data_IF_282196746347
#
_entry.id   IF_282196746347
#
_cell.length_a   1.000
_cell.length_b   1.000
_cell.length_c   1.000
_cell.angle_alpha   90.00
_cell.angle_beta   90.00
_cell.angle_gamma   90.00
#
_symmetry.space_group_name_H-M   'P 1'
#
loop_
_entity.id
_entity.type
_entity.pdbx_description
1 polymer ?
#
# COMPACT_ATOMS: atom_id res chain seq x y z
N UNK A 1 -16.55 1.86 -40.28
CA UNK A 1 -16.83 1.30 -38.74
C UNK A 1 -15.48 0.90 -38.54
N UNK A 2 -14.84 1.10 -37.60
CA UNK A 2 -13.61 1.07 -36.65
C UNK A 2 -13.97 0.73 -35.55
N UNK A 3 -14.01 -0.59 -35.29
CA UNK A 3 -14.89 -0.96 -33.59
C UNK A 3 -13.31 -0.58 -32.80
N UNK A 4 -13.07 0.14 -32.04
CA UNK A 4 -12.30 0.25 -31.08
C UNK A 4 -12.04 -1.07 -30.25
N UNK A 5 -10.79 -1.38 -30.10
CA UNK A 5 -10.62 -2.45 -29.09
C UNK A 5 -11.41 -2.44 -27.59
N UNK A 6 -11.92 -3.03 -27.76
CA UNK A 6 -12.76 -3.50 -25.54
C UNK A 6 -11.65 -3.60 -25.18
N UNK A 7 -10.91 -2.64 -23.78
CA UNK A 7 -10.47 -2.72 -23.15
C UNK A 7 -9.60 -4.05 -22.30
N UNK A 8 -8.56 -4.56 -22.42
CA UNK A 8 -8.45 -5.81 -21.76
C UNK A 8 -9.20 -5.87 -20.35
N UNK A 9 -9.25 -6.28 -19.66
CA UNK A 9 -10.02 -6.52 -18.02
C UNK A 9 -8.65 -6.29 -17.32
N UNK A 10 -8.95 -5.16 -16.36
CA UNK A 10 -7.70 -5.09 -15.76
C UNK A 10 -7.65 -6.01 -14.78
N UNK A 11 -6.19 -6.52 -14.42
CA UNK A 11 -5.99 -7.79 -13.49
C UNK A 11 -6.25 -7.40 -12.13
N UNK A 12 -6.17 -8.08 -11.20
CA UNK A 12 -6.16 -7.95 -9.85
C UNK A 12 -5.11 -7.00 -9.28
N UNK A 13 -4.29 -7.54 -9.67
CA UNK A 13 -3.20 -6.41 -9.67
C UNK A 13 -2.76 -4.91 -10.25
N UNK A 14 -3.23 -4.81 -11.17
CA UNK A 14 -3.19 -3.51 -11.83
C UNK A 14 -4.59 -2.70 -10.95
N UNK A 15 -5.70 -3.15 -10.43
CA UNK A 15 -6.75 -2.67 -9.95
C UNK A 15 -6.23 -2.20 -8.16
N UNK A 16 -5.40 -3.34 -7.72
CA UNK A 16 -4.82 -3.12 -6.29
C UNK A 16 -3.70 -1.68 -6.31
N UNK A 17 -2.80 -1.95 -7.65
CA UNK A 17 -1.66 -0.95 -7.40
C UNK A 17 -2.44 0.44 -7.78
N UNK A 18 -3.46 0.49 -8.69
CA UNK A 18 -4.64 2.00 -8.21
C UNK A 18 -4.81 2.32 -7.52
N UNK A 19 -5.61 1.15 -6.51
CA UNK A 19 -6.17 1.43 -5.43
C UNK A 19 -5.14 2.38 -4.19
N UNK A 20 -4.03 1.68 -4.56
CA UNK A 20 -2.61 1.84 -3.77
C UNK A 20 -1.72 3.53 -3.71
N UNK A 21 -2.45 3.79 -5.09
CA UNK A 21 -1.89 5.04 -5.90
C UNK A 21 -3.08 6.19 -4.93
N UNK A 22 -3.89 5.79 -4.74
CA UNK A 22 -5.43 6.99 -4.36
C UNK A 22 -5.02 6.82 -3.17
N UNK A 23 -4.41 5.67 -2.55
CA UNK A 23 -4.42 6.18 -0.65
C UNK A 23 -3.15 6.75 -0.61
N UNK A 24 -1.82 6.60 -1.51
CA UNK A 24 -0.95 7.49 -1.39
C UNK A 24 -1.29 8.47 -1.49
N UNK A 25 -1.72 9.51 -2.78
CA UNK A 25 -2.08 10.62 -2.91
C UNK A 25 -3.44 11.50 -1.56
N UNK A 26 -3.78 10.24 -1.46
CA UNK A 26 -4.85 10.80 -0.07
C UNK A 26 -3.72 11.16 0.70
N UNK A 27 -3.02 10.51 1.24
CA UNK A 27 -1.92 10.75 2.83
C UNK A 27 -1.01 11.82 2.06
N UNK A 28 -0.71 11.72 0.99
CA UNK A 28 -0.06 13.16 0.61
C UNK A 28 -0.58 14.23 0.86
N UNK A 29 -1.92 14.20 0.33
CA UNK A 29 -3.05 15.74 -0.33
C UNK A 29 -3.09 16.02 1.30
N UNK A 30 -3.34 15.13 2.58
CA UNK A 30 -4.29 15.60 3.62
C UNK A 30 -2.74 15.68 4.74
N UNK A 31 -1.77 15.29 4.74
CA UNK A 31 -0.39 15.21 5.28
C UNK A 31 -0.27 17.10 5.39
N UNK A 32 -0.36 17.83 4.68
CA UNK A 32 0.00 19.59 4.99
C UNK A 32 -1.36 20.08 6.09
N UNK A 33 -2.22 19.57 6.13
CA UNK A 33 -3.12 19.55 7.23
C UNK A 33 -2.86 19.21 8.39
N UNK A 34 -2.83 20.44 9.67
CA UNK A 34 -2.92 20.07 11.02
C UNK A 34 -3.97 19.99 11.24
N UNK A 35 -5.35 20.43 11.18
CA UNK A 35 -6.82 19.89 11.45
C UNK A 35 -6.95 18.15 11.45
N UNK A 36 -6.09 17.53 10.01
CA UNK A 36 -6.28 16.12 10.10
C UNK A 36 -5.21 15.28 10.89
N UNK A 37 -5.38 14.37 12.04
CA UNK A 37 -4.62 13.83 12.40
C UNK A 37 -3.68 12.70 11.83
N UNK A 38 -3.01 12.19 12.12
CA UNK A 38 -1.82 11.14 12.37
C UNK A 38 -2.50 10.21 11.96
N UNK A 39 -3.34 9.73 12.95
CA UNK A 39 -4.14 8.11 12.62
C UNK A 39 -4.81 8.05 11.07
N UNK A 40 -5.78 9.33 10.53
CA UNK A 40 -5.82 9.07 9.13
C UNK A 40 -5.06 9.58 8.53
N UNK A 41 -4.08 10.07 8.35
CA UNK A 41 -2.62 10.17 7.53
C UNK A 41 -2.14 8.60 7.23
N UNK A 42 -1.57 7.75 8.44
CA UNK A 42 -1.07 6.85 8.92
C UNK A 42 -2.40 5.73 7.92
N UNK A 43 -3.40 5.72 8.39
CA UNK A 43 -3.89 4.96 7.43
C UNK A 43 -4.36 5.08 6.37
N UNK A 44 -4.07 6.03 5.50
CA UNK A 44 -3.82 6.02 3.86
C UNK A 44 -2.47 5.19 3.54
N UNK A 45 -1.26 6.22 4.47
CA UNK A 45 -0.10 5.15 3.85
C UNK A 45 -0.10 3.88 4.07
N UNK A 46 -0.70 3.51 5.29
CA UNK A 46 -0.94 1.62 5.82
C UNK A 46 -0.95 1.12 4.33
N UNK A 47 -2.86 1.55 4.16
CA UNK A 47 -3.54 1.20 3.17
C UNK A 47 -2.83 1.02 1.60
N UNK A 48 -2.14 1.87 1.37
CA UNK A 48 -1.38 2.07 0.39
C UNK A 48 -0.19 1.42 0.08
N UNK A 49 0.59 1.15 1.24
CA UNK A 49 1.41 0.03 1.30
C UNK A 49 0.97 -1.50 1.61
N UNK A 50 -0.04 -1.50 1.83
CA UNK A 50 -0.60 -2.73 2.16
C UNK A 50 -0.98 -3.06 0.63
N UNK A 51 -1.75 -2.55 -0.35
CA UNK A 51 -2.37 -2.30 -1.86
C UNK A 51 -0.76 -2.94 -2.66
N UNK A 52 0.15 -1.88 -2.41
CA UNK A 52 0.80 -1.86 -3.21
C UNK A 52 1.82 -3.67 -3.42
N UNK A 53 2.10 -4.30 -1.99
CA UNK A 53 2.58 -5.25 -1.46
C UNK A 53 1.72 -6.60 -2.61
N UNK A 54 0.19 -6.49 -1.87
CA UNK A 54 -0.98 -7.38 -2.21
C UNK A 54 -0.92 -7.10 -4.01
N UNK A 55 -0.82 -6.09 -4.96
CA UNK A 55 -0.65 -5.96 -6.57
C UNK A 55 0.77 -6.66 -6.89
N UNK A 56 1.90 -6.50 -6.27
CA UNK A 56 2.80 -7.24 -6.43
C UNK A 56 2.78 -8.93 -6.18
N UNK A 57 2.06 -9.59 -5.10
CA UNK A 57 2.03 -11.12 -5.00
C UNK A 57 0.44 -11.52 -6.04
N UNK A 58 -0.20 -10.48 -6.44
CA UNK A 58 -1.31 -10.52 -6.82
C UNK A 58 -0.83 -11.05 -9.07
N UNK A 59 0.38 -10.08 -9.01
CA UNK A 59 0.75 -10.39 -9.93
C UNK A 59 1.43 -11.73 -10.16
N UNK A 60 1.82 -12.40 -9.11
CA UNK A 60 2.40 -13.50 -9.28
C UNK A 60 1.79 -14.75 -9.17
N UNK A 61 0.36 -14.33 -8.58
CA UNK A 61 -0.87 -15.82 -8.46
C UNK A 61 -0.73 -15.90 -7.27
N UNK A 62 0.25 -15.48 -6.36
CA UNK A 62 0.23 -15.71 -4.98
C UNK A 62 -0.89 -15.30 -4.15
N UNK A 63 -1.87 -16.21 -3.32
CA UNK A 63 -3.19 -15.53 -2.63
C UNK A 63 -2.46 -15.50 -1.30
N UNK A 64 -3.44 -14.31 -1.06
CA UNK A 64 -3.19 -13.62 0.37
C UNK A 64 -4.37 -13.90 1.24
N UNK A 65 -4.32 -13.76 2.50
CA UNK A 65 -5.74 -14.03 3.33
C UNK A 65 -6.12 -12.20 3.81
N UNK A 66 -7.18 -12.14 4.09
CA UNK A 66 -7.48 -10.50 4.46
C UNK A 66 -7.00 -10.48 6.06
N UNK A 67 -5.60 -10.21 5.78
CA UNK A 67 -5.35 -9.26 6.94
C UNK A 67 -4.91 -7.85 6.77
N UNK A 68 -5.02 -7.04 7.96
CA UNK A 68 -3.93 -5.87 7.38
C UNK A 68 -2.49 -5.82 8.58
N UNK A 69 -1.49 -7.00 8.57
CA UNK A 69 -0.96 -6.62 8.77
C UNK A 69 0.43 -7.08 7.61
N UNK A 70 1.01 -6.27 7.84
CA UNK A 70 2.07 -5.70 6.97
C UNK A 70 3.65 -7.10 6.82
N UNK A 71 3.30 -7.52 8.04
CA UNK A 71 4.52 -8.41 8.57
C UNK A 71 4.24 -9.52 7.40
N UNK A 72 3.20 -10.15 7.72
CA UNK A 72 2.85 -11.18 7.18
C UNK A 72 2.12 -10.94 5.26
N UNK A 73 2.38 -10.00 5.22
CA UNK A 73 2.56 -9.99 3.62
C UNK A 73 4.21 -9.65 2.88
N UNK A 74 5.08 -9.35 3.95
CA UNK A 74 5.99 -8.87 3.92
C UNK A 74 6.89 -10.71 3.82
N UNK A 75 6.52 -11.26 4.68
CA UNK A 75 6.80 -12.75 5.08
C UNK A 75 6.11 -13.66 3.81
N UNK A 76 5.12 -13.00 3.34
CA UNK A 76 4.54 -13.80 1.70
C UNK A 76 5.41 -13.74 0.44
N UNK A 77 5.90 -12.84 0.53
CA UNK A 77 7.00 -12.46 -0.62
C UNK A 77 8.42 -13.06 -0.50
N UNK A 78 8.64 -13.33 0.59
CA UNK A 78 9.48 -13.64 1.04
C UNK A 78 9.59 -15.46 0.95
N UNK A 79 8.70 -16.01 1.68
CA UNK A 79 8.51 -17.43 0.63
C UNK A 79 8.29 -17.84 -0.24
N UNK A 80 7.53 -16.71 -1.29
CA UNK A 80 7.37 -17.06 -2.65
C UNK A 80 8.78 -16.63 -3.78
N UNK A 81 10.26 -16.28 -2.35
CA UNK A 81 11.28 -15.83 -3.39
C UNK A 81 10.82 -13.96 -3.85
N UNK A 82 9.97 -13.88 -3.65
CA UNK A 82 9.65 -12.68 -4.51
C UNK A 82 10.50 -11.02 -3.90
N UNK A 83 10.42 -10.26 -4.98
CA UNK A 83 11.50 -8.81 -4.41
C UNK A 83 10.85 -8.66 -3.42
N UNK A 84 11.88 -8.03 -2.27
CA UNK A 84 11.31 -7.28 -0.98
C UNK A 84 10.94 -5.85 -1.43
N UNK A 85 10.31 -5.18 -0.71
CA UNK A 85 10.09 -3.64 -1.36
C UNK A 85 11.02 -2.85 -0.36
N UNK A 86 11.56 -1.46 -0.98
CA UNK A 86 12.06 -0.51 -0.41
C UNK A 86 11.61 -0.67 0.99
N UNK A 87 12.50 -0.12 2.09
CA UNK A 87 12.28 -0.31 3.61
C UNK A 87 10.97 -1.26 4.41
N UNK A 88 11.40 -2.34 3.91
CA UNK A 88 10.65 -3.12 4.29
C UNK A 88 10.83 -3.87 5.79
N UNK A 89 12.00 -3.76 6.15
CA UNK A 89 12.51 -3.59 7.71
C UNK A 89 11.36 -2.38 8.95
N UNK A 90 10.94 -1.25 7.94
CA UNK A 90 9.96 -0.22 8.43
C UNK A 90 8.51 -0.18 8.21
N UNK A 91 8.41 -1.35 7.85
CA UNK A 91 6.67 -1.28 7.36
C UNK A 91 5.82 -1.09 8.41
N UNK A 92 6.21 -2.07 9.33
CA UNK A 92 5.72 -2.47 10.58
C UNK A 92 5.15 -1.46 11.26
N UNK A 93 5.75 -0.44 11.44
CA UNK A 93 5.40 0.50 12.44
C UNK A 93 4.23 1.53 11.58
N UNK A 94 3.72 1.10 10.53
CA UNK A 94 2.47 1.38 10.03
C UNK A 94 1.55 0.46 10.53
N UNK A 95 1.18 -0.42 10.82
CA UNK A 95 0.59 -2.00 11.72
C UNK A 95 -0.62 -1.22 12.48
N UNK A 96 0.16 -0.07 13.12
CA UNK A 96 -0.73 0.68 14.56
C UNK A 96 -1.46 1.34 13.77
N UNK A 97 -1.57 2.02 12.62
CA UNK A 97 -2.59 2.70 11.81
C UNK A 97 -3.99 1.86 10.57
N UNK A 98 -3.50 1.03 10.80
CA UNK A 98 -4.72 -0.41 10.37
C UNK A 98 -5.76 -0.02 11.07
N UNK A 99 -7.13 -0.50 9.98
CA UNK A 99 -8.59 -0.21 10.68
C UNK A 99 -8.75 -0.43 12.25
N UNK A 100 -8.14 -1.36 13.26
CA UNK A 100 -8.18 -1.59 14.60
C UNK A 100 -8.05 -0.53 14.88
N UNK A 101 -6.80 0.28 14.84
CA UNK A 101 -6.41 1.75 15.61
C UNK A 101 -7.56 2.71 15.59
N UNK A 102 -8.96 2.03 15.18
CA UNK A 102 -9.95 3.04 15.69
C UNK A 102 -10.88 2.31 17.16
N UNK A 103 -10.60 1.10 16.95
CA UNK A 103 -11.85 0.83 18.32
C UNK A 103 -11.32 0.53 19.35
N UNK A 104 -9.67 1.31 19.81
CA UNK A 104 -9.56 1.60 20.91
C UNK A 104 -8.46 1.17 21.87
N UNK A 105 -7.44 1.67 21.63
CA UNK A 105 -6.62 1.91 23.16
C UNK A 105 -4.76 2.85 22.75
N UNK A 106 -5.04 3.36 21.16
CA UNK A 106 -3.95 3.83 21.36
C UNK A 106 -4.58 5.20 20.04
N UNK A 107 -4.40 6.23 20.27
CA UNK A 107 -4.48 7.58 18.81
C UNK A 107 -2.84 7.34 18.72
N UNK A 108 -2.34 6.62 17.58
CA UNK A 108 -0.83 7.26 17.31
C UNK A 108 -0.85 8.67 16.72
N UNK A 109 -0.09 8.97 17.75
CA UNK A 109 0.54 10.68 17.27
C UNK A 109 2.54 10.28 17.28
N UNK A 110 2.83 11.67 17.10
CA UNK A 110 4.14 11.84 16.16
C UNK A 110 4.40 10.86 15.29
N UNK A 111 3.64 11.36 13.78
CA UNK A 111 3.77 10.42 12.87
C UNK A 111 5.08 11.14 12.12
N UNK A 112 6.30 10.92 11.49
CA UNK A 112 6.62 11.76 10.97
C UNK A 112 6.39 11.20 9.50
N UNK A 113 5.38 12.55 9.58
CA UNK A 113 4.55 12.40 7.85
C UNK A 113 5.58 12.54 6.84
N UNK A 114 6.38 13.10 7.01
CA UNK A 114 7.32 13.93 5.44
C UNK A 114 8.33 11.91 5.16
N UNK A 115 8.42 11.17 6.45
CA UNK A 115 9.47 9.90 6.04
C UNK A 115 8.25 8.93 5.74
N UNK A 116 7.28 9.09 6.43
CA UNK A 116 5.69 8.28 5.99
C UNK A 116 5.63 8.55 4.44
N UNK A 117 5.55 9.79 4.07
CA UNK A 117 5.45 9.79 2.47
C UNK A 117 6.19 9.41 1.96
N UNK A 118 7.56 9.56 1.97
CA UNK A 118 8.79 9.11 1.16
C UNK A 118 8.94 7.64 1.02
N UNK A 119 8.30 7.05 2.29
CA UNK A 119 8.75 5.51 1.78
C UNK A 119 7.31 4.88 1.16
N UNK A 120 6.31 5.29 1.43
CA UNK A 120 5.07 5.08 0.62
C UNK A 120 5.23 5.16 -0.68
N UNK A 121 5.74 6.21 -1.07
CA UNK A 121 6.21 6.76 -2.47
C UNK A 121 6.86 5.73 -2.93
N UNK A 122 8.00 5.08 -2.56
CA UNK A 122 9.05 4.20 -2.71
C UNK A 122 8.60 3.04 -2.84
N UNK A 123 7.68 2.53 -1.69
CA UNK A 123 6.93 1.33 -2.23
C UNK A 123 5.80 1.32 -3.29
N UNK A 124 4.85 2.42 -3.45
CA UNK A 124 4.19 2.54 -4.91
C UNK A 124 5.07 2.53 -6.04
N UNK A 125 6.17 3.01 -5.94
CA UNK A 125 7.18 3.15 -7.23
C UNK A 125 7.57 1.39 -7.75
N UNK A 126 8.13 1.22 -6.59
CA UNK A 126 8.42 -0.19 -6.76
C UNK A 126 7.55 -1.57 -7.18
N UNK A 127 6.16 -1.47 -6.23
CA UNK A 127 5.43 -2.49 -6.78
C UNK A 127 4.68 -1.95 -8.48
N UNK A 128 4.75 -0.41 -9.00
CA UNK A 128 4.65 -0.35 -10.14
C UNK A 128 5.51 -1.37 -10.89
N UNK A 129 6.97 -0.73 -10.60
CA UNK A 129 8.18 -1.66 -11.19
C UNK A 129 7.87 -3.28 -11.58
N UNK A 130 7.72 -3.66 -10.74
CA UNK A 130 7.29 -5.83 -10.94
C UNK A 130 6.22 -5.84 -11.84
N UNK A 131 5.11 -4.78 -11.87
CA UNK A 131 3.58 -5.47 -12.68
C UNK A 131 4.22 -4.98 -14.39
N UNK A 132 3.55 -6.10 -15.00
CA UNK A 132 3.88 -6.11 -16.24
C UNK A 132 3.14 -4.66 -16.84
N UNK A 133 3.55 -3.59 -18.31
CA UNK A 133 2.79 -3.20 -18.61
C UNK A 133 1.60 -3.63 -19.29
N UNK A 134 0.17 -2.69 -19.11
CA UNK A 134 -0.78 -3.15 -19.56
C UNK A 134 -0.92 -2.26 -20.90
#
# INVERSE_FOLDING_TARGET
MASSPVPAPKSIANMLLQAARQDEAASRLLSSSTEISDAVIGFNAQQAAEKAIKAVLSEHGVEFRRTHDLIALLDLLEDNQLPSPPHADWLDELNPYAVEARYGTIEPDGLDRNHVLAVVAAVVGWAQSQLKPC
#
